data_IF_989297608259
#
_entry.id   IF_989297608259
#
_cell.length_a   1.000
_cell.length_b   1.000
_cell.length_c   1.000
_cell.angle_alpha   90.00
_cell.angle_beta   90.00
_cell.angle_gamma   90.00
#
_symmetry.space_group_name_H-M   'P 1'
#
loop_
_entity.id
_entity.type
_entity.pdbx_description
1 polymer ?
#
# COMPACT_ATOMS: atom_id res chain seq x y z
N UNK A 1 21.46 -13.54 -10.83
CA UNK A 1 21.92 -12.45 -9.71
C UNK A 1 22.25 -13.54 -7.93
N UNK A 2 23.48 -12.93 -7.93
CA UNK A 2 23.81 -14.24 -6.18
C UNK A 2 23.37 -13.14 -5.20
N UNK A 3 22.56 -13.94 -4.44
CA UNK A 3 21.60 -13.26 -3.33
C UNK A 3 22.49 -13.92 -2.14
N UNK A 4 23.18 -12.78 -1.61
CA UNK A 4 24.30 -13.20 -0.63
C UNK A 4 23.67 -12.55 1.07
N UNK A 5 22.76 -13.72 1.45
CA UNK A 5 22.52 -13.42 3.12
C UNK A 5 23.57 -13.75 4.01
N UNK A 6 24.08 -12.73 4.37
CA UNK A 6 24.96 -12.83 5.90
C UNK A 6 24.34 -12.72 7.01
N UNK A 7 24.28 -13.44 7.58
CA UNK A 7 23.73 -13.51 8.91
C UNK A 7 24.79 -13.53 9.77
N UNK A 8 24.49 -12.52 10.52
CA UNK A 8 25.85 -11.68 11.35
C UNK A 8 26.10 -12.78 12.47
N UNK A 9 26.13 -14.28 12.65
CA UNK A 9 26.68 -14.97 13.81
C UNK A 9 27.40 -16.70 12.96
N UNK A 10 28.14 -16.93 13.23
CA UNK A 10 29.33 -18.13 12.31
C UNK A 10 29.27 -17.98 11.15
N UNK A 11 30.61 -18.74 11.10
CA UNK A 11 31.59 -18.54 9.89
C UNK A 11 31.31 -19.80 8.97
N UNK A 12 30.22 -19.80 8.33
CA UNK A 12 29.56 -21.08 7.33
C UNK A 12 29.14 -20.41 5.90
N UNK A 13 29.63 -19.64 5.25
CA UNK A 13 29.49 -19.43 3.72
C UNK A 13 28.85 -20.51 2.93
N UNK A 14 27.41 -20.96 3.60
CA UNK A 14 26.65 -21.96 2.23
C UNK A 14 26.59 -21.16 1.17
N UNK A 15 27.25 -21.62 0.35
CA UNK A 15 27.06 -21.31 -1.42
C UNK A 15 25.75 -22.16 -1.72
N UNK A 16 24.34 -21.15 -1.37
CA UNK A 16 23.18 -22.33 -1.88
C UNK A 16 23.23 -21.76 -3.11
N UNK A 17 23.49 -22.69 -4.15
CA UNK A 17 23.31 -22.31 -5.56
C UNK A 17 22.01 -23.12 -5.77
N UNK A 18 20.99 -22.29 -5.40
CA UNK A 18 19.58 -22.72 -6.17
C UNK A 18 19.63 -22.18 -7.82
N UNK A 19 19.66 -23.44 -9.04
CA UNK A 19 19.02 -23.50 -10.05
C UNK A 19 18.08 -22.29 -10.28
N UNK A 20 18.44 -21.28 -11.00
CA UNK A 20 17.78 -19.84 -11.70
C UNK A 20 16.27 -20.45 -12.19
N UNK A 21 15.90 -21.07 -12.22
CA UNK A 21 14.77 -21.98 -12.71
C UNK A 21 13.97 -22.50 -11.15
N UNK A 22 14.73 -22.41 -10.09
CA UNK A 22 13.80 -23.25 -9.39
C UNK A 22 13.73 -21.83 -8.34
N UNK A 23 14.01 -20.93 -8.21
CA UNK A 23 14.24 -19.31 -7.84
C UNK A 23 13.02 -18.78 -8.60
N UNK A 24 12.32 -18.67 -9.80
CA UNK A 24 11.85 -18.42 -9.93
C UNK A 24 10.18 -18.94 -9.76
N UNK A 25 10.57 -19.71 -9.87
CA UNK A 25 9.28 -20.77 -9.73
C UNK A 25 9.19 -20.85 -7.97
N UNK A 26 9.84 -20.70 -7.37
CA UNK A 26 9.78 -20.40 -5.70
C UNK A 26 9.56 -18.64 -5.62
N UNK A 27 9.70 -17.89 -6.26
CA UNK A 27 8.99 -16.51 -6.50
C UNK A 27 7.65 -16.34 -6.76
N UNK A 28 7.56 -17.19 -7.72
CA UNK A 28 6.18 -17.42 -8.41
C UNK A 28 5.52 -18.11 -7.30
N UNK A 29 5.72 -18.59 -6.58
CA UNK A 29 4.18 -19.80 -5.69
C UNK A 29 4.56 -19.25 -4.73
N UNK A 30 5.33 -18.43 -4.32
CA UNK A 30 5.47 -17.33 -2.94
C UNK A 30 4.43 -15.66 -3.40
N UNK A 31 4.18 -15.23 -4.52
CA UNK A 31 3.32 -14.61 -5.31
C UNK A 31 2.44 -15.17 -4.99
N UNK A 32 2.25 -16.41 -5.52
CA UNK A 32 0.43 -16.63 -5.34
C UNK A 32 -0.49 -16.97 -3.94
N UNK A 33 0.87 -17.07 -3.03
CA UNK A 33 0.08 -17.92 -1.98
C UNK A 33 -0.06 -16.54 -0.69
N UNK A 34 0.90 -15.56 -1.57
CA UNK A 34 0.88 -14.18 -0.40
C UNK A 34 -0.11 -13.06 -1.51
N UNK A 35 0.05 -12.86 -2.67
CA UNK A 35 -1.06 -11.92 -3.64
C UNK A 35 -1.64 -13.05 -4.95
N UNK A 36 -2.56 -13.49 -4.13
CA UNK A 36 -3.27 -14.18 -5.19
C UNK A 36 -4.17 -13.66 -5.89
N UNK A 37 -4.48 -13.70 -7.01
CA UNK A 37 -5.31 -12.83 -8.29
C UNK A 37 -6.71 -12.12 -7.80
N UNK A 38 -6.60 -10.53 -7.92
CA UNK A 38 -7.82 -10.19 -6.88
C UNK A 38 -8.91 -10.33 -7.50
N UNK A 39 -9.78 -10.34 -6.52
CA UNK A 39 -11.35 -10.53 -7.17
C UNK A 39 -12.01 -9.36 -6.24
N UNK A 40 -13.46 -9.20 -6.30
CA UNK A 40 -14.42 -8.14 -6.33
C UNK A 40 -14.38 -7.90 -4.95
N UNK A 41 -14.87 -9.29 -4.44
CA UNK A 41 -14.74 -9.37 -2.65
C UNK A 41 -13.30 -9.14 -1.92
N UNK A 42 -12.07 -9.47 -2.69
CA UNK A 42 -11.40 -8.40 -1.86
C UNK A 42 -11.23 -7.03 -1.52
N UNK A 43 -11.68 -5.92 -2.05
CA UNK A 43 -11.86 -5.11 -2.45
C UNK A 43 -13.12 -4.25 -1.75
N UNK A 44 -14.15 -5.03 -1.09
CA UNK A 44 -15.18 -4.61 -0.22
C UNK A 44 -14.30 -4.22 0.99
N UNK A 45 -13.12 -4.27 1.68
CA UNK A 45 -12.77 -3.97 2.85
C UNK A 45 -11.38 -3.63 3.04
N UNK A 46 -10.72 -2.69 3.90
CA UNK A 46 -9.56 -1.78 3.92
C UNK A 46 -8.59 -3.22 3.66
N UNK A 47 -7.36 -3.37 2.87
CA UNK A 47 -6.55 -4.33 2.66
C UNK A 47 -5.58 -4.54 3.98
N UNK A 48 -5.57 -3.41 4.79
CA UNK A 48 -5.37 -4.10 6.70
C UNK A 48 -6.52 -5.55 7.09
N UNK A 49 -7.70 -5.45 6.71
CA UNK A 49 -8.54 -6.05 7.38
C UNK A 49 -9.05 -7.56 6.47
N UNK A 50 -8.92 -8.51 7.44
CA UNK A 50 -8.96 -9.98 7.13
C UNK A 50 -7.67 -10.70 7.70
N UNK A 51 -7.70 -11.77 7.53
CA UNK A 51 -7.12 -12.62 7.86
C UNK A 51 -6.16 -13.49 6.79
N UNK A 52 -5.67 -13.55 5.79
CA UNK A 52 -5.38 -13.69 4.75
C UNK A 52 -3.70 -13.54 5.29
N UNK A 53 -2.72 -14.05 4.42
CA UNK A 53 -1.35 -13.45 5.01
C UNK A 53 -1.03 -12.36 4.35
N UNK A 54 -1.55 -11.56 3.56
CA UNK A 54 -1.59 -10.56 2.39
C UNK A 54 -2.30 -9.49 3.58
N UNK A 55 -3.67 -9.30 4.21
CA UNK A 55 -3.83 -8.40 4.87
C UNK A 55 -2.88 -8.41 6.40
N UNK A 56 -2.02 -9.31 6.73
CA UNK A 56 -1.63 -9.81 7.71
C UNK A 56 0.38 -8.89 7.76
N UNK A 57 0.76 -9.02 6.40
CA UNK A 57 1.96 -8.51 5.98
C UNK A 57 1.71 -6.67 5.70
N UNK A 58 0.46 -6.00 5.42
CA UNK A 58 -0.21 -5.14 4.98
C UNK A 58 -0.41 -4.30 6.82
N UNK A 59 -0.57 -5.33 7.89
CA UNK A 59 -0.88 -4.41 9.33
C UNK A 59 0.79 -4.21 9.96
N UNK A 60 1.97 -5.05 9.20
CA UNK A 60 3.00 -5.01 9.66
C UNK A 60 3.48 -3.77 8.95
N UNK A 61 3.19 -3.18 7.62
CA UNK A 61 3.91 -2.17 6.74
C UNK A 61 3.43 -0.86 7.81
N UNK A 62 1.91 -0.63 8.76
CA UNK A 62 1.50 0.24 9.59
C UNK A 62 2.24 0.06 11.03
N UNK A 63 2.81 -1.03 11.34
CA UNK A 63 3.42 -1.31 12.63
C UNK A 63 4.45 -0.22 12.73
N UNK A 64 4.24 0.86 14.26
CA UNK A 64 5.91 1.44 14.52
C UNK A 64 6.93 1.16 14.47
N UNK A 65 6.99 0.10 13.79
CA UNK A 65 9.11 -0.87 14.02
C UNK A 65 9.56 -1.30 13.26
N UNK A 66 10.27 -1.20 12.89
CA UNK A 66 11.69 -1.68 11.99
C UNK A 66 11.09 -2.57 10.58
N UNK A 67 10.34 -3.21 10.87
CA UNK A 67 10.02 -4.76 10.65
C UNK A 67 8.96 -3.75 9.45
N UNK A 68 8.34 -2.96 9.84
CA UNK A 68 7.50 -1.78 8.66
C UNK A 68 8.60 -2.06 7.13
N UNK A 69 9.73 -1.59 7.11
CA UNK A 69 10.24 -1.48 6.21
C UNK A 69 10.63 -2.59 5.06
N UNK A 70 10.76 -3.23 5.89
CA UNK A 70 11.01 -5.14 5.60
C UNK A 70 10.14 -5.45 4.95
N UNK A 71 9.00 -5.27 5.52
CA UNK A 71 7.29 -6.03 4.95
C UNK A 71 7.22 -5.28 3.49
N UNK A 72 7.02 -4.10 3.62
CA UNK A 72 7.08 -3.15 2.33
C UNK A 72 7.96 -3.50 1.39
N UNK A 73 9.09 -3.59 1.58
CA UNK A 73 10.09 -4.22 0.70
C UNK A 73 9.76 -5.66 -0.18
N UNK A 74 9.66 -6.44 0.81
CA UNK A 74 8.89 -7.59 0.53
C UNK A 74 8.14 -7.87 -0.43
N UNK A 75 6.70 -6.57 0.26
CA UNK A 75 5.33 -6.75 -0.74
C UNK A 75 6.08 -5.94 -2.03
N UNK A 76 7.13 -5.22 -1.93
CA UNK A 76 7.21 -4.59 -3.34
C UNK A 76 7.80 -5.60 -4.30
N UNK A 77 8.58 -6.08 -3.99
CA UNK A 77 9.51 -7.39 -4.85
C UNK A 77 8.53 -8.40 -5.08
N UNK A 78 7.61 -8.97 -4.32
CA UNK A 78 6.63 -9.69 -4.52
C UNK A 78 5.39 -8.71 -5.52
N UNK A 79 5.09 -7.46 -5.86
CA UNK A 79 4.96 -7.31 -6.47
C UNK A 79 5.87 -7.20 -8.02
N UNK A 80 6.71 -7.90 -8.42
CA UNK A 80 7.67 -7.64 -9.43
C UNK A 80 8.29 -6.32 -9.80
N UNK A 81 8.83 -4.72 -8.42
CA UNK A 81 8.69 -3.81 -8.36
C UNK A 81 7.73 -2.95 -9.34
N UNK A 82 6.55 -3.15 -9.36
CA UNK A 82 5.82 -2.38 -9.91
C UNK A 82 4.98 -1.51 -9.08
N UNK A 83 4.43 -0.30 -8.84
CA UNK A 83 4.28 0.77 -8.29
C UNK A 83 2.64 0.42 -8.42
N UNK A 84 1.81 0.52 -9.01
CA UNK A 84 0.79 0.03 -9.59
C UNK A 84 -0.01 -1.70 -8.78
N UNK A 85 0.79 -2.29 -9.35
CA UNK A 85 0.56 -3.76 -8.85
C UNK A 85 1.04 -3.60 -7.12
N UNK A 86 2.03 -2.83 -6.75
CA UNK A 86 1.83 -2.55 -4.98
C UNK A 86 0.58 -1.61 -4.37
N UNK A 87 0.31 -0.51 -5.59
CA UNK A 87 -1.39 0.08 -4.80
C UNK A 87 -2.14 -0.57 -5.20
N UNK A 88 -2.23 -1.57 -5.99
CA UNK A 88 -3.30 -2.20 -5.75
C UNK A 88 -3.51 -3.47 -4.78
N UNK A 89 -2.74 -3.87 -4.45
CA UNK A 89 -2.73 -4.96 -2.96
C UNK A 89 -2.97 -4.38 -2.08
N UNK A 90 -1.91 -2.95 -1.87
CA UNK A 90 -1.89 -2.09 -0.61
C UNK A 90 -2.82 -0.97 -0.11
N UNK A 91 -3.36 -0.53 -1.44
CA UNK A 91 -3.47 1.18 -1.52
C UNK A 91 -2.03 2.12 -1.22
N UNK A 92 -2.34 3.12 -1.76
CA UNK A 92 -1.44 4.52 -2.00
C UNK A 92 -0.82 4.76 -0.51
N UNK A 93 -1.99 4.66 0.78
CA UNK A 93 -1.49 5.14 1.90
C UNK A 93 -1.15 4.30 2.88
N UNK A 94 -0.90 3.03 2.25
CA UNK A 94 0.31 2.23 3.00
C UNK A 94 1.45 2.39 2.50
N UNK A 95 1.70 2.17 0.64
CA UNK A 95 2.74 2.34 0.21
C UNK A 95 3.46 3.56 -0.07
N UNK A 96 2.66 4.92 0.41
CA UNK A 96 3.28 6.31 -0.17
C UNK A 96 4.81 6.15 0.85
N UNK A 97 5.24 5.51 1.72
CA UNK A 97 6.19 5.94 2.94
C UNK A 97 6.94 5.17 1.86
N UNK A 98 7.23 4.10 1.38
CA UNK A 98 7.89 2.97 0.82
C UNK A 98 8.68 3.79 -0.23
N UNK A 99 7.50 4.10 -1.25
CA UNK A 99 7.42 4.81 -2.60
C UNK A 99 8.18 6.17 -2.22
N UNK A 100 8.11 7.22 -1.55
CA UNK A 100 8.35 8.75 -1.20
C UNK A 100 10.03 8.08 -0.74
N UNK A 101 10.60 7.13 -0.03
CA UNK A 101 11.68 6.88 0.12
C UNK A 101 12.71 6.26 -0.98
N UNK A 102 11.73 5.58 -1.73
CA UNK A 102 12.81 4.95 -3.04
C UNK A 102 12.04 6.12 -4.05
N UNK A 103 12.10 6.95 -4.66
CA UNK A 103 12.22 8.30 -5.25
C UNK A 103 11.01 7.71 -6.36
N UNK A 104 10.10 7.23 -6.22
CA UNK A 104 9.21 6.50 -7.24
C UNK A 104 7.53 7.07 -7.21
N UNK A 105 7.55 7.92 -6.53
CA UNK A 105 6.16 8.98 -6.24
C UNK A 105 5.83 9.69 -7.69
N UNK A 106 6.76 9.60 -8.96
CA UNK A 106 6.37 10.21 -9.65
C UNK A 106 5.93 8.97 -10.76
N UNK A 107 5.90 7.56 -10.34
CA UNK A 107 5.66 6.81 -11.34
C UNK A 107 4.09 6.51 -10.73
N UNK A 108 3.39 7.00 -9.86
CA UNK A 108 1.81 7.02 -9.26
C UNK A 108 1.11 7.29 -10.71
N UNK A 109 1.26 7.57 -11.53
CA UNK A 109 0.49 8.32 -12.61
C UNK A 109 0.98 7.61 -13.76
N UNK A 110 1.93 7.03 -13.94
CA UNK A 110 2.43 6.33 -14.90
C UNK A 110 1.06 4.91 -15.39
N UNK A 111 1.13 5.13 -16.89
CA UNK A 111 0.01 4.26 -17.51
C UNK A 111 0.36 2.68 -16.84
N UNK A 112 -0.51 2.05 -16.01
CA UNK A 112 -0.04 0.32 -16.41
C UNK A 112 0.26 -0.32 -17.50
N UNK A 113 1.88 -0.80 -17.05
CA UNK A 113 2.40 -1.75 -18.06
C UNK A 113 1.02 -3.01 -18.66
N UNK A 114 1.49 -3.53 -19.52
CA UNK A 114 0.84 -4.92 -20.19
C UNK A 114 1.07 -6.02 -19.07
N UNK A 115 2.08 -6.15 -18.38
CA UNK A 115 2.73 -7.23 -17.74
C UNK A 115 2.44 -6.55 -15.92
N UNK A 116 1.53 -5.91 -15.74
CA UNK A 116 1.41 -5.41 -14.23
C UNK A 116 -0.26 -6.29 -13.92
N UNK A 117 -1.32 -6.89 -15.48
CA UNK A 117 -2.66 -7.09 -15.29
C UNK A 117 -2.67 -8.42 -15.33
N UNK A 118 -1.71 -9.10 -16.44
CA UNK A 118 -2.10 -10.50 -16.87
C UNK A 118 -2.25 -11.39 -15.28
N UNK A 119 -1.42 -11.35 -14.50
CA UNK A 119 -1.25 -12.42 -13.48
C UNK A 119 -2.12 -12.18 -12.10
N UNK A 120 -2.34 -10.69 -12.60
CA UNK A 120 -3.01 -10.24 -10.94
C UNK A 120 -4.61 -10.02 -10.90
N UNK A 121 -5.20 -10.04 -11.99
CA UNK A 121 -6.87 -9.68 -11.84
C UNK A 121 -7.79 -10.81 -12.30
N UNK A 122 -9.02 -10.77 -11.94
CA UNK A 122 -9.42 -11.18 -12.15
C UNK A 122 -10.89 -10.64 -12.92
N UNK A 123 -11.94 -10.98 -13.64
CA UNK A 123 -12.36 -9.82 -14.45
C UNK A 123 -13.99 -9.61 -14.01
N UNK A 124 -14.07 -10.25 -12.66
CA UNK A 124 -14.76 -9.32 -11.53
C UNK A 124 -14.38 -8.19 -11.08
N UNK A 125 -13.08 -8.24 -10.81
CA UNK A 125 -11.94 -7.08 -10.02
C UNK A 125 -12.19 -6.02 -11.49
N UNK A 126 -11.85 -6.54 -12.38
CA UNK A 126 -11.76 -5.38 -13.36
C UNK A 126 -12.76 -4.57 -13.71
N UNK A 127 -14.48 -5.01 -13.46
CA UNK A 127 -15.58 -4.19 -13.08
C UNK A 127 -15.53 -3.54 -11.80
N UNK A 128 -15.13 -3.26 -10.93
CA UNK A 128 -14.89 -2.74 -9.82
C UNK A 128 -13.97 -1.33 -9.57
N UNK A 129 -12.87 -1.62 -10.72
CA UNK A 129 -11.67 -1.30 -10.60
C UNK A 129 -11.24 0.49 -10.75
N UNK A 130 -12.42 0.81 -11.37
CA UNK A 130 -12.59 2.21 -11.45
C UNK A 130 -13.25 2.97 -10.64
N UNK A 131 -13.66 2.23 -9.20
CA UNK A 131 -14.40 3.03 -8.78
C UNK A 131 -13.76 2.19 -7.24
N UNK A 132 -12.71 1.88 -7.23
CA UNK A 132 -11.59 1.55 -5.82
C UNK A 132 -10.78 3.06 -5.58
N UNK A 133 -11.02 3.29 -4.53
CA UNK A 133 -10.41 4.83 -3.80
C UNK A 133 -8.99 4.03 -3.96
N UNK A 134 -7.74 4.87 -5.01
CA UNK A 134 -6.21 4.48 -5.01
C UNK A 134 -5.96 4.64 -3.31
N UNK A 135 -6.09 5.40 -2.77
CA UNK A 135 -5.60 5.54 -1.42
C UNK A 135 -5.75 4.60 -0.35
N UNK A 136 -6.65 4.32 -0.11
CA UNK A 136 -7.11 3.05 0.46
C UNK A 136 -7.10 1.76 0.24
N UNK A 137 -7.48 1.74 -1.02
CA UNK A 137 -7.34 0.31 -1.62
C UNK A 137 -8.47 -0.68 -1.46
N UNK A 138 -9.67 0.15 -1.22
CA UNK A 138 -10.93 -0.64 -0.89
C UNK A 138 -12.46 0.38 -1.75
N UNK A 139 -13.48 -0.02 -1.80
CA UNK A 139 -14.89 0.24 -2.35
C UNK A 139 -14.95 0.88 -1.08
N UNK A 140 -15.08 2.40 -1.11
CA UNK A 140 -16.12 3.05 -0.11
C UNK A 140 -17.42 2.55 -0.54
N UNK A 141 -18.34 1.98 0.57
CA UNK A 141 -19.43 2.09 0.48
C UNK A 141 -20.13 3.13 0.03
N UNK A 142 -20.96 2.95 -0.64
CA UNK A 142 -21.88 4.39 -0.87
C UNK A 142 -22.69 4.84 0.04
N UNK A 143 -21.38 5.91 1.17
CA UNK A 143 -22.13 6.42 2.04
C UNK A 143 -23.40 7.15 1.97
N UNK A 144 -24.64 6.97 2.66
CA UNK A 144 -25.55 7.39 2.83
C UNK A 144 -25.52 9.31 1.95
N UNK A 145 -25.76 9.31 1.12
CA UNK A 145 -25.01 10.35 0.57
C UNK A 145 -25.24 11.69 1.48
N UNK A 146 -25.65 12.28 2.60
CA UNK A 146 -25.50 12.69 3.65
C UNK A 146 -24.45 13.44 3.98
N UNK A 147 -23.99 14.80 2.94
CA UNK A 147 -22.97 15.54 3.45
C UNK A 147 -22.24 15.75 4.97
N UNK A 148 -21.38 15.71 5.57
CA UNK A 148 -21.07 15.72 7.39
C UNK A 148 -21.81 17.07 8.09
N UNK A 149 -22.11 17.97 6.53
CA UNK A 149 -22.41 19.65 7.58
C UNK A 149 -23.94 19.30 7.03
N UNK A 150 -24.57 18.24 6.43
CA UNK A 150 -26.42 18.50 6.51
C UNK A 150 -26.72 18.50 8.11
N UNK A 151 -27.62 19.50 8.18
CA UNK A 151 -28.48 19.56 9.48
C UNK A 151 -27.50 20.85 10.20
N UNK A 152 -26.32 21.40 9.88
CA UNK A 152 -25.69 22.52 10.88
C UNK A 152 -26.26 23.90 10.25
N UNK A 153 -26.44 24.78 10.63
CA UNK A 153 -26.82 26.16 9.87
C UNK A 153 -25.91 26.66 9.73
N UNK A 154 -25.94 27.95 8.78
CA UNK A 154 -24.18 28.68 8.50
C UNK A 154 -23.86 29.28 9.39
N UNK A 155 -23.93 29.58 10.52
CA UNK A 155 -22.89 30.39 11.62
C UNK A 155 -22.43 28.96 11.99
N UNK A 156 -22.94 27.86 12.48
CA UNK A 156 -22.35 26.46 12.83
C UNK A 156 -21.16 26.08 12.19
N UNK A 157 -21.17 26.27 10.53
CA UNK A 157 -20.25 25.72 9.95
C UNK A 157 -19.16 26.78 10.35
N UNK A 158 -19.47 27.82 9.72
CA UNK A 158 -18.51 29.00 10.39
C UNK A 158 -17.43 29.25 11.21
N UNK A 159 -18.27 28.69 12.12
CA UNK A 159 -17.72 28.46 14.17
C UNK A 159 -16.63 27.57 13.38
N UNK A 160 -17.22 26.58 12.83
CA UNK A 160 -16.69 24.82 12.84
C UNK A 160 -15.10 24.98 12.35
N UNK A 161 -15.26 26.23 11.14
CA UNK A 161 -14.20 26.27 10.25
C UNK A 161 -13.18 27.12 10.64
N UNK A 162 -13.49 28.06 11.37
CA UNK A 162 -12.73 29.23 12.38
C UNK A 162 -11.68 28.65 13.09
N UNK A 163 -12.85 27.42 13.97
CA UNK A 163 -12.07 26.74 14.88
C UNK A 163 -11.11 26.00 14.42
N UNK A 164 -11.27 25.50 13.22
CA UNK A 164 -10.11 24.25 12.06
C UNK A 164 -9.22 24.94 11.58
N UNK A 165 -9.40 26.28 11.30
CA UNK A 165 -8.20 27.55 10.92
C UNK A 165 -7.50 28.13 12.14
N UNK A 166 -7.74 28.44 13.78
CA UNK A 166 -7.19 27.97 14.69
C UNK A 166 -5.73 27.04 15.18
N UNK A 167 -6.77 26.13 14.95
CA UNK A 167 -6.02 25.04 15.14
C UNK A 167 -4.74 24.53 14.31
N UNK A 168 -4.68 24.71 12.76
CA UNK A 168 -3.75 24.77 11.66
C UNK A 168 -2.95 25.69 12.09
N UNK A 169 -3.38 27.22 12.86
CA UNK A 169 -2.00 28.09 13.26
C UNK A 169 -1.29 27.57 14.06
N UNK A 170 -1.67 27.12 15.49
CA UNK A 170 -1.23 26.43 16.38
C UNK A 170 -0.56 25.49 15.80
N UNK A 171 -0.78 24.60 15.13
CA UNK A 171 0.32 23.24 14.32
C UNK A 171 1.59 24.04 13.97
N UNK A 172 1.03 24.90 12.87
CA UNK A 172 2.27 25.84 12.48
C UNK A 172 3.36 26.85 13.14
N UNK A 173 2.56 27.18 14.38
CA UNK A 173 3.42 28.07 15.48
C UNK A 173 3.99 27.30 15.95
N UNK A 174 3.95 25.80 16.55
CA UNK A 174 4.79 24.89 16.84
C UNK A 174 5.51 23.99 16.33
N UNK A 175 6.11 24.37 14.94
CA UNK A 175 7.13 23.77 14.34
C UNK A 175 6.85 22.75 13.60
N UNK A 176 5.63 21.85 14.08
CA UNK A 176 5.51 20.80 13.41
C UNK A 176 4.91 20.40 12.35
N UNK A 177 4.79 21.37 11.57
CA UNK A 177 4.56 21.42 9.94
C UNK A 177 6.40 22.37 9.70
N UNK A 178 7.06 22.35 9.47
CA UNK A 178 8.40 22.73 9.13
C UNK A 178 8.64 22.51 7.88
N UNK A 179 8.78 23.02 6.64
CA UNK A 179 8.82 22.57 5.40
C UNK A 179 9.91 21.70 5.24
N UNK A 180 9.82 20.66 4.13
CA UNK A 180 10.75 20.40 3.46
C UNK A 180 11.94 20.55 2.30
N UNK A 181 12.43 21.90 2.87
CA UNK A 181 14.10 21.41 1.73
C UNK A 181 14.21 20.97 1.55
#
# INVERSE_FOLDING_TARGET
>A
MKFRITTRTQNCSAHISVPLLNFALLVKRLVDIVLPPMVAADVTRRPEEGDSLRNKIIRVMMSPTFSKDLASEFMFVLCKKSVNRLIKYTGLGHSAGLLANSGLLSQINLPKSASDSEDSETEDYKAVEDRINPVTGYLRPESSGVSPFEGMSEEQKEYEAMKLVDAMSKLMDTGMLLDCE
#
